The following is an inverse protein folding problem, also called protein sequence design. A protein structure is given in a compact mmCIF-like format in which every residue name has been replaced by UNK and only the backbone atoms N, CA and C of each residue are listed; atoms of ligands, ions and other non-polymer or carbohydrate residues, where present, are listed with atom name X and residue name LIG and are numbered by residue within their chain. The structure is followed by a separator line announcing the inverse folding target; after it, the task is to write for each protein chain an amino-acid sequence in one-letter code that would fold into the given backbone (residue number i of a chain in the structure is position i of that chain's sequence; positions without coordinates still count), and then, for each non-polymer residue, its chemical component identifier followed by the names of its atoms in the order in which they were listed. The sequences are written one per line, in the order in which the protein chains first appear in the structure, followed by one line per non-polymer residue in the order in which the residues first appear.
data_IF_079671163116
#
_entry.id   IF_079671163116
#
_cell.length_a   1.000
_cell.length_b   1.000
_cell.length_c   1.000
_cell.angle_alpha   90.00
_cell.angle_beta   90.00
_cell.angle_gamma   90.00
#
_symmetry.space_group_name_H-M   'P 1'
#
loop_
_entity.id
_entity.type
_entity.pdbx_description
1 polymer ?
#
# COMPACT_ATOMS: atom_id res chain seq x y z
N UNK A 1 4.79 0.42 57.21
CA UNK A 1 5.19 0.27 56.52
C UNK A 1 5.40 1.42 55.85
N UNK A 2 5.86 2.62 56.12
CA UNK A 2 6.62 3.66 55.10
C UNK A 2 6.90 3.40 53.62
N UNK A 3 6.49 3.80 52.71
CA UNK A 3 6.77 3.72 51.66
C UNK A 3 8.01 4.50 51.23
N UNK A 4 9.04 4.68 50.65
CA UNK A 4 10.19 5.48 50.32
C UNK A 4 9.71 6.24 49.06
N UNK A 5 9.80 7.87 49.27
CA UNK A 5 9.32 8.34 48.03
C UNK A 5 10.18 8.64 46.86
N UNK A 6 11.94 7.95 46.96
CA UNK A 6 13.25 8.07 46.37
C UNK A 6 12.91 6.80 45.66
N UNK A 7 12.21 5.43 46.05
CA UNK A 7 12.24 4.57 45.17
C UNK A 7 10.53 4.56 43.86
N UNK A 8 10.85 5.01 43.00
CA UNK A 8 9.75 4.50 41.40
C UNK A 8 9.41 3.11 41.72
N UNK A 9 8.24 2.91 42.45
CA UNK A 9 7.27 1.70 42.09
C UNK A 9 7.42 1.02 40.48
N UNK A 10 7.59 0.11 40.60
CA UNK A 10 7.41 -0.78 38.86
C UNK A 10 6.46 -0.18 38.15
N UNK A 11 6.76 0.82 37.31
CA UNK A 11 6.13 1.26 36.29
C UNK A 11 5.85 0.50 35.18
N UNK A 12 4.57 -0.34 35.76
CA UNK A 12 3.76 -0.98 34.80
C UNK A 12 4.07 -0.33 33.34
N UNK A 13 4.21 -1.13 31.95
CA UNK A 13 4.36 -0.10 30.71
C UNK A 13 3.13 0.24 30.68
N UNK A 14 3.04 1.45 29.58
CA UNK A 14 2.11 1.95 29.13
C UNK A 14 1.21 1.01 28.70
N UNK A 15 0.16 1.01 29.19
CA UNK A 15 -1.28 0.03 28.82
C UNK A 15 -1.67 0.85 27.53
N UNK A 16 -1.55 1.90 26.58
CA UNK A 16 -1.89 1.93 25.39
C UNK A 16 -0.87 1.76 24.36
N UNK A 17 -0.68 -0.01 24.08
CA UNK A 17 -0.07 -0.26 22.96
C UNK A 17 -0.86 -0.14 21.52
N UNK A 18 -1.72 0.91 21.23
CA UNK A 18 -2.18 1.37 20.17
C UNK A 18 -2.41 2.80 19.83
N UNK A 19 -1.84 3.42 20.25
CA UNK A 19 -1.62 5.05 19.98
C UNK A 19 -0.91 4.94 18.45
N UNK A 20 -1.94 5.57 17.48
CA UNK A 20 -1.62 5.82 16.06
C UNK A 20 -0.34 7.14 16.28
N UNK A 21 0.18 7.60 17.20
CA UNK A 21 1.32 8.26 17.84
C UNK A 21 2.45 7.66 17.44
N UNK A 22 2.59 6.03 17.89
CA UNK A 22 4.17 5.81 17.21
C UNK A 22 4.11 5.14 16.01
N UNK A 23 2.90 4.84 15.31
CA UNK A 23 3.51 4.45 14.02
C UNK A 23 3.25 5.82 13.05
N UNK A 24 2.86 7.35 13.60
CA UNK A 24 3.13 8.56 13.72
C UNK A 24 4.53 8.57 12.93
N UNK A 25 5.18 8.05 14.50
CA UNK A 25 7.01 8.62 14.70
C UNK A 25 7.30 7.55 13.83
N UNK A 26 7.45 6.49 13.84
CA UNK A 26 8.05 5.37 12.81
C UNK A 26 8.17 5.90 11.25
N UNK A 27 7.20 6.00 11.26
CA UNK A 27 6.59 7.01 9.12
C UNK A 27 7.89 8.41 9.24
N UNK A 28 7.91 9.20 10.35
CA UNK A 28 8.55 10.09 10.44
C UNK A 28 10.05 10.14 10.46
N UNK A 29 10.56 8.86 11.02
CA UNK A 29 12.08 8.10 10.82
C UNK A 29 12.50 8.01 9.27
N UNK A 30 11.01 7.43 8.89
CA UNK A 30 11.47 7.05 7.68
C UNK A 30 11.55 8.30 6.68
N UNK A 31 10.82 9.03 7.22
CA UNK A 31 10.72 10.45 6.62
C UNK A 31 12.12 11.22 6.67
N UNK A 32 13.24 11.00 7.54
CA UNK A 32 14.24 11.49 8.31
C UNK A 32 15.25 11.03 7.00
N UNK A 33 14.94 9.61 7.08
CA UNK A 33 15.83 8.81 7.10
C UNK A 33 16.08 9.38 5.20
N UNK A 34 15.12 9.06 4.22
CA UNK A 34 15.21 9.26 3.23
C UNK A 34 15.81 10.96 2.79
N UNK A 35 14.87 11.89 3.64
CA UNK A 35 15.45 13.42 3.63
C UNK A 35 16.28 13.92 3.92
N UNK A 36 17.38 13.01 4.74
CA UNK A 36 19.19 12.88 5.02
C UNK A 36 19.89 12.33 4.05
N UNK A 37 19.47 11.98 2.96
CA UNK A 37 20.16 11.26 1.83
C UNK A 37 20.78 10.36 2.10
N UNK A 38 20.87 9.39 3.17
CA UNK A 38 22.06 8.69 4.24
C UNK A 38 21.71 7.19 3.01
N UNK A 39 20.63 7.06 2.07
CA UNK A 39 20.23 6.04 1.03
C UNK A 39 21.27 6.35 -0.09
N UNK A 40 21.89 7.63 -0.69
CA UNK A 40 22.60 8.21 -1.46
C UNK A 40 23.71 7.38 -1.14
N UNK A 41 24.56 6.52 -2.68
CA UNK A 41 25.29 6.32 -2.41
C UNK A 41 26.82 7.09 -2.71
N UNK A 42 27.64 7.48 -1.70
CA UNK A 42 28.31 8.46 -1.56
C UNK A 42 29.53 8.60 -2.65
N UNK A 43 30.01 7.66 -3.44
CA UNK A 43 30.91 7.66 -4.37
C UNK A 43 30.11 8.49 -6.07
N UNK A 44 28.72 8.49 -5.82
CA UNK A 44 28.48 9.78 -6.45
C UNK A 44 28.82 11.33 -6.28
N UNK A 45 29.10 11.87 -4.62
CA UNK A 45 29.13 12.99 -4.38
C UNK A 45 28.24 14.20 -4.99
N UNK A 46 27.32 13.44 -4.58
CA UNK A 46 25.77 14.40 -5.13
C UNK A 46 25.60 14.57 -3.61
N UNK A 47 25.69 15.37 -3.18
CA UNK A 47 25.15 15.61 -1.60
C UNK A 47 24.14 16.96 -1.99
N UNK A 48 23.00 17.37 -1.44
CA UNK A 48 22.19 18.54 -1.08
C UNK A 48 21.56 19.12 -2.43
N UNK A 49 21.80 18.50 -3.43
CA UNK A 49 21.22 19.07 -4.77
C UNK A 49 19.95 19.45 -5.12
N UNK A 50 19.46 20.51 -5.07
CA UNK A 50 18.13 21.01 -5.08
C UNK A 50 17.72 20.84 -6.70
N UNK A 51 16.47 20.33 -7.05
CA UNK A 51 15.93 20.07 -7.92
C UNK A 51 15.99 21.24 -8.98
N UNK A 52 16.65 22.19 -9.37
CA UNK A 52 16.47 23.71 -9.98
C UNK A 52 17.42 23.68 -11.34
N UNK A 53 17.77 21.99 -11.88
CA UNK A 53 18.82 21.49 -12.37
C UNK A 53 17.75 20.94 -14.05
N UNK A 54 16.67 21.42 -14.40
CA UNK A 54 15.20 20.74 -15.26
C UNK A 54 16.10 21.58 -16.64
N UNK A 55 16.41 22.30 -17.05
CA UNK A 55 16.28 23.46 -17.96
C UNK A 55 17.22 23.04 -19.30
N UNK A 56 18.35 22.78 -18.95
CA UNK A 56 19.33 22.85 -20.08
C UNK A 56 19.74 21.27 -20.70
N UNK A 57 19.45 20.90 -22.19
CA UNK A 57 19.31 19.74 -23.11
C UNK A 57 20.06 20.25 -23.94
N UNK A 58 21.79 20.55 -24.04
CA UNK A 58 22.74 20.18 -25.54
C UNK A 58 22.68 18.96 -25.07
N UNK A 59 22.66 18.61 -26.69
CA UNK A 59 23.63 17.31 -27.46
C UNK A 59 25.04 18.03 -27.56
N UNK A 60 25.69 17.05 -26.46
CA UNK A 60 27.50 17.22 -26.87
C UNK A 60 27.97 16.60 -28.08
N UNK A 61 27.21 15.07 -28.50
CA UNK A 61 27.59 14.19 -29.31
C UNK A 61 27.57 14.78 -31.14
N UNK A 62 26.26 15.60 -30.44
CA UNK A 62 26.13 16.07 -32.02
C UNK A 62 26.70 16.86 -33.00
N UNK A 63 27.52 17.64 -31.88
CA UNK A 63 28.41 18.97 -32.22
C UNK A 63 29.54 18.11 -33.14
N UNK A 64 30.39 16.77 -32.62
CA UNK A 64 31.07 15.78 -33.66
C UNK A 64 30.58 15.76 -34.88
N UNK A 65 29.13 16.13 -35.70
CA UNK A 65 28.83 16.35 -36.72
C UNK A 65 28.97 17.33 -37.47
N UNK A 66 28.80 18.84 -36.82
CA UNK A 66 29.32 20.12 -37.05
C UNK A 66 30.74 20.06 -37.39
N UNK A 67 31.42 19.29 -37.21
CA UNK A 67 32.87 19.07 -37.24
C UNK A 67 33.39 18.19 -38.64
N UNK A 68 32.15 17.44 -39.19
CA UNK A 68 32.46 16.55 -40.05
C UNK A 68 33.45 15.14 -39.93
N UNK A 69 33.34 14.97 -37.98
CA UNK A 69 34.21 13.60 -37.64
C UNK A 69 33.36 12.41 -37.36
N UNK A 70 32.88 12.35 -38.35
CA UNK A 70 31.34 11.06 -38.40
C UNK A 70 32.38 9.78 -37.68
N UNK A 71 33.33 9.47 -38.22
CA UNK A 71 34.26 8.44 -37.87
C UNK A 71 34.52 7.80 -35.92
N UNK A 72 34.92 9.48 -35.53
CA UNK A 72 35.07 9.33 -34.10
C UNK A 72 32.84 8.80 -33.18
N UNK A 73 32.17 9.62 -33.86
CA UNK A 73 30.92 8.72 -33.45
C UNK A 73 30.23 7.91 -32.95
N UNK A 74 31.15 6.76 -33.46
CA UNK A 74 31.21 5.26 -33.31
C UNK A 74 31.51 4.91 -32.52
N UNK A 75 33.00 5.38 -31.82
CA UNK A 75 33.56 5.42 -30.33
C UNK A 75 32.89 6.01 -29.16
N UNK A 76 31.94 7.07 -29.76
CA UNK A 76 31.15 7.70 -28.43
C UNK A 76 29.90 7.57 -28.24
N UNK A 77 29.11 6.43 -29.31
CA UNK A 77 28.07 6.05 -29.26
C UNK A 77 27.71 5.41 -27.78
N UNK A 78 28.29 4.84 -27.26
CA UNK A 78 27.90 3.67 -26.11
C UNK A 78 28.14 4.78 -25.31
N UNK A 79 28.93 6.01 -24.83
CA UNK A 79 28.94 6.72 -23.94
C UNK A 79 27.32 8.06 -24.43
N UNK A 80 26.65 7.89 -25.64
CA UNK A 80 24.99 8.59 -25.74
C UNK A 80 24.23 7.96 -25.35
N UNK A 81 24.51 6.40 -25.50
CA UNK A 81 23.59 5.35 -25.01
C UNK A 81 23.12 5.21 -23.45
N UNK A 82 24.27 5.92 -22.60
CA UNK A 82 24.18 6.27 -21.09
C UNK A 82 23.24 7.29 -20.95
N UNK A 83 23.04 8.21 -21.69
CA UNK A 83 21.94 9.59 -22.16
C UNK A 83 20.55 8.94 -21.70
N UNK A 84 20.22 8.57 -22.70
CA UNK A 84 19.09 7.78 -23.61
C UNK A 84 18.69 6.73 -22.20
N UNK A 85 19.44 5.81 -21.18
CA UNK A 85 19.11 5.02 -20.21
C UNK A 85 18.31 5.73 -18.89
N UNK A 86 18.93 7.35 -19.03
CA UNK A 86 18.71 8.29 -18.02
C UNK A 86 17.56 9.05 -18.52
N UNK A 87 17.00 8.82 -19.88
CA UNK A 87 16.11 9.87 -20.13
C UNK A 87 14.28 9.21 -19.66
N UNK A 88 14.27 9.95 -18.50
CA UNK A 88 12.54 9.83 -17.96
C UNK A 88 12.24 11.05 -18.15
N UNK A 89 10.68 11.66 -17.58
CA UNK A 89 10.23 12.21 -17.50
C UNK A 89 10.03 12.88 -16.28
N UNK A 90 10.83 14.25 -15.78
CA UNK A 90 11.11 14.80 -14.80
C UNK A 90 9.73 15.38 -13.95
N UNK A 91 8.88 15.49 -15.42
CA UNK A 91 8.08 16.19 -14.95
C UNK A 91 6.41 15.69 -14.43
N UNK A 92 6.70 14.43 -15.07
CA UNK A 92 6.01 13.30 -14.98
C UNK A 92 6.32 12.89 -13.23
N UNK A 93 7.56 12.72 -12.65
CA UNK A 93 7.89 12.13 -11.43
C UNK A 93 7.49 13.46 -10.55
N UNK A 94 7.79 15.08 -10.59
CA UNK A 94 7.45 15.71 -10.05
C UNK A 94 5.66 16.20 -10.30
N UNK A 95 4.98 15.69 -11.03
CA UNK A 95 3.52 15.26 -10.56
C UNK A 95 2.85 14.32 -9.98
N UNK A 96 3.62 13.04 -9.86
CA UNK A 96 3.06 11.92 -8.87
C UNK A 96 3.93 12.66 -7.38
N UNK A 97 4.64 13.47 -7.18
CA UNK A 97 5.08 13.80 -5.69
C UNK A 97 4.20 14.71 -5.23
N UNK A 98 3.76 15.75 -6.12
CA UNK A 98 2.54 17.14 -5.96
C UNK A 98 1.27 16.15 -5.66
N UNK A 99 1.18 14.97 -6.19
CA UNK A 99 0.00 14.45 -6.36
C UNK A 99 0.00 13.14 -4.24
N UNK A 100 1.25 13.08 -3.94
CA UNK A 100 1.04 12.76 -2.43
C UNK A 100 0.81 13.85 -1.88
N UNK A 101 1.61 15.03 -1.82
CA UNK A 101 1.72 16.21 -1.30
C UNK A 101 0.18 16.93 -1.23
N UNK A 102 -0.78 16.52 -2.39
CA UNK A 102 -2.07 16.88 -2.24
C UNK A 102 -2.90 16.27 -1.65
N UNK A 103 -2.38 14.63 -1.41
CA UNK A 103 -3.59 13.86 -0.77
C UNK A 103 -2.74 13.74 0.71
N UNK A 104 -1.63 14.08 1.54
CA UNK A 104 -1.15 14.62 2.65
C UNK A 104 -2.04 15.65 2.99
N UNK A 105 -2.06 16.81 2.40
CA UNK A 105 -2.61 18.22 2.77
C UNK A 105 -4.25 17.94 2.50
N UNK A 106 -5.03 16.62 2.11
CA UNK A 106 -6.37 16.98 2.20
C UNK A 106 -6.71 15.99 3.69
N UNK A 107 -5.82 14.48 3.98
CA UNK A 107 -5.59 14.36 4.92
C UNK A 107 -5.54 14.74 6.22
N UNK A 108 -4.70 15.97 6.46
CA UNK A 108 -4.48 17.08 7.31
C UNK A 108 -5.61 18.02 7.68
N UNK A 109 -6.37 18.46 6.59
CA UNK A 109 -7.77 19.26 6.54
C UNK A 109 -8.68 18.26 7.26
N UNK A 110 -8.57 16.81 6.79
CA UNK A 110 -10.02 15.84 7.83
C UNK A 110 -9.62 15.87 9.10
N UNK A 111 -7.99 15.69 9.56
CA UNK A 111 -8.11 15.24 10.57
C UNK A 111 -7.98 16.45 11.61
N UNK A 112 -8.18 17.78 10.86
CA UNK A 112 -8.27 18.98 11.80
C UNK A 112 -9.53 19.35 11.95
N UNK A 113 -10.58 19.28 11.05
CA UNK A 113 -11.96 19.13 10.61
C UNK A 113 -12.29 18.02 11.92
N UNK A 114 -12.13 16.87 12.08
CA UNK A 114 -12.23 16.03 12.92
C UNK A 114 -12.09 16.66 14.59
N UNK A 115 -11.64 17.19 14.82
CA UNK A 115 -10.75 17.76 15.86
C UNK A 115 -11.52 18.64 16.20
N UNK A 116 -12.16 19.70 15.42
CA UNK A 116 -12.54 21.08 15.59
C UNK A 116 -14.06 19.95 15.83
N UNK A 117 -14.55 19.78 14.87
CA UNK A 117 -16.20 19.14 15.21
C UNK A 117 -16.01 18.68 16.78
N UNK A 118 -15.26 17.96 17.23
CA UNK A 118 -15.19 16.92 18.41
C UNK A 118 -14.79 18.05 19.25
N UNK A 119 -14.17 19.05 19.21
CA UNK A 119 -13.88 20.14 20.51
C UNK A 119 -14.94 20.93 20.69
N UNK A 120 -15.84 21.01 19.45
CA UNK A 120 -16.85 22.23 19.57
C UNK A 120 -18.31 21.59 19.81
N UNK A 121 -18.73 20.73 19.01
CA UNK A 121 -19.97 19.99 19.21
C UNK A 121 -20.75 18.83 20.38
N UNK A 122 -19.25 18.23 20.73
CA UNK A 122 -19.33 17.37 22.08
C UNK A 122 -18.53 18.10 23.16
N UNK A 123 -18.14 19.26 23.43
CA UNK A 123 -17.74 19.89 24.57
C UNK A 123 -18.42 19.90 25.86
N UNK A 124 -20.17 19.92 25.89
CA UNK A 124 -21.07 20.26 26.81
C UNK A 124 -21.30 18.48 27.53
N UNK A 125 -21.00 17.60 26.13
CA UNK A 125 -20.98 15.71 26.54
C UNK A 125 -20.17 15.20 27.78
N UNK A 126 -20.46 15.37 28.90
CA UNK A 126 -20.09 14.95 29.92
C UNK A 126 -20.12 13.66 30.78
N UNK A 127 -19.24 12.59 31.64
CA UNK A 127 -19.38 11.83 31.81
C UNK A 127 -18.48 10.81 31.19
N UNK A 128 -19.06 9.31 31.07
CA UNK A 128 -17.66 8.58 31.17
C UNK A 128 -17.62 8.27 29.77
N UNK A 129 -19.48 8.19 28.84
CA UNK A 129 -19.18 8.07 27.20
C UNK A 129 -18.78 9.32 26.80
N UNK A 130 -18.75 10.79 27.09
CA UNK A 130 -18.31 11.55 26.37
C UNK A 130 -17.04 11.38 26.43
N UNK A 131 -16.25 11.23 27.73
CA UNK A 131 -15.12 11.10 27.37
C UNK A 131 -14.21 9.73 26.75
N UNK A 132 -14.88 8.56 26.67
CA UNK A 132 -14.25 7.74 25.55
C UNK A 132 -15.00 7.66 23.96
N UNK A 133 -15.81 8.61 24.07
CA UNK A 133 -16.07 9.57 22.64
C UNK A 133 -14.90 10.03 21.81
N UNK A 134 -14.09 10.86 23.03
CA UNK A 134 -13.08 11.72 22.45
C UNK A 134 -12.35 10.79 22.60
N UNK A 135 -11.67 10.14 23.28
CA UNK A 135 -10.43 9.19 22.98
C UNK A 135 -10.48 8.17 21.78
N UNK A 136 -12.10 7.94 21.07
CA UNK A 136 -11.96 7.32 20.27
C UNK A 136 -11.55 8.34 18.94
N UNK A 137 -12.18 9.30 18.52
CA UNK A 137 -12.15 10.40 17.94
C UNK A 137 -10.42 10.61 17.73
N UNK A 138 -10.06 10.80 18.72
CA UNK A 138 -8.48 11.22 18.79
C UNK A 138 -7.77 10.18 18.33
N UNK A 139 -7.92 8.56 18.72
CA UNK A 139 -7.50 7.66 17.48
C UNK A 139 -7.94 7.80 16.23
N UNK A 140 -8.82 8.13 16.04
CA UNK A 140 -9.18 8.34 14.64
C UNK A 140 -8.57 9.36 13.61
N UNK A 141 -8.18 10.62 14.53
CA UNK A 141 -7.33 11.73 14.57
C UNK A 141 -6.07 11.02 13.85
N UNK A 142 -5.62 10.65 15.22
CA UNK A 142 -4.02 10.19 15.31
C UNK A 142 -3.85 9.09 14.04
N UNK A 143 -4.71 8.06 13.39
CA UNK A 143 -4.54 7.74 12.59
C UNK A 143 -4.62 8.09 11.28
N UNK A 144 -5.70 8.99 10.54
CA UNK A 144 -5.76 9.71 9.73
C UNK A 144 -4.23 10.69 9.75
N UNK A 145 -4.01 11.41 10.83
CA UNK A 145 -2.12 12.44 10.77
C UNK A 145 -1.40 11.16 10.54
N UNK A 146 -1.36 10.07 10.68
CA UNK A 146 -0.28 9.22 10.43
C UNK A 146 -0.58 8.96 8.80
N UNK A 147 -1.26 8.61 8.27
CA UNK A 147 -1.85 8.40 6.79
C UNK A 147 -1.12 9.67 6.23
N UNK A 148 -1.58 11.10 6.85
CA UNK A 148 -0.75 12.35 5.89
C UNK A 148 0.32 12.25 5.97
N UNK A 149 1.07 12.21 7.33
CA UNK A 149 2.61 11.97 7.22
C UNK A 149 3.14 10.35 6.45
N UNK A 150 2.57 9.37 6.01
CA UNK A 150 2.73 8.72 4.97
C UNK A 150 3.23 9.10 3.71
N UNK A 151 1.91 9.84 3.47
CA UNK A 151 1.68 10.53 1.97
C UNK A 151 2.51 11.40 1.85
N UNK A 152 3.20 12.48 2.70
CA UNK A 152 4.13 13.33 2.91
C UNK A 152 5.85 12.54 2.40
N UNK A 153 5.63 11.65 3.06
CA UNK A 153 6.84 10.51 2.71
C UNK A 153 7.19 9.84 1.75
N UNK A 154 5.96 9.57 0.92
CA UNK A 154 5.95 9.18 -0.03
C UNK A 154 6.61 10.37 -1.48
N UNK A 155 5.81 11.45 -1.09
CA UNK A 155 6.45 12.40 -1.84
C UNK A 155 7.67 12.66 -2.05
N UNK A 156 8.46 13.03 -0.75
CA UNK A 156 9.98 12.99 -0.28
C UNK A 156 10.69 11.69 -0.85
N UNK A 157 10.25 10.79 -1.12
CA UNK A 157 11.19 9.26 -1.81
C UNK A 157 10.98 9.67 -2.95
N UNK A 158 9.77 10.30 -3.88
CA UNK A 158 9.46 10.62 -4.98
C UNK A 158 10.59 11.55 -5.30
N UNK A 159 10.34 12.64 -4.93
CA UNK A 159 11.33 13.59 -4.87
C UNK A 159 12.79 13.37 -5.03
N UNK A 160 13.14 12.28 -4.27
CA UNK A 160 14.89 12.39 -3.61
C UNK A 160 15.01 11.07 -4.38
N UNK A 161 14.40 10.00 -4.69
CA UNK A 161 14.46 9.61 -6.35
C UNK A 161 14.88 10.12 -7.72
N UNK A 162 14.07 11.20 -8.12
CA UNK A 162 13.96 11.68 -9.02
C UNK A 162 15.13 13.01 -9.11
N UNK A 163 15.19 13.21 -8.37
CA UNK A 163 16.64 14.53 -7.65
C UNK A 163 18.16 13.63 -7.99
N UNK A 164 18.08 12.39 -7.46
CA UNK A 164 19.36 11.40 -7.98
C UNK A 164 19.30 11.38 -9.23
N UNK A 165 18.39 10.74 -9.91
CA UNK A 165 18.78 10.46 -11.33
C UNK A 165 18.88 11.51 -11.99
N UNK A 166 18.24 13.25 -11.95
CA UNK A 166 18.46 13.54 -12.09
C UNK A 166 20.00 14.49 -12.13
N UNK A 167 20.54 14.68 -10.82
CA UNK A 167 21.99 14.66 -10.72
C UNK A 167 22.98 13.84 -11.51
N UNK A 168 22.89 12.38 -11.48
CA UNK A 168 23.73 10.98 -12.35
C UNK A 168 23.13 11.46 -13.85
N UNK A 169 22.46 12.29 -14.04
CA UNK A 169 21.82 12.86 -15.69
C UNK A 169 23.09 13.88 -16.36
N UNK A 170 23.22 15.05 -15.17
CA UNK A 170 23.58 15.96 -15.01
C UNK A 170 25.23 15.45 -15.25
N UNK A 171 25.84 14.47 -14.56
CA UNK A 171 27.53 14.05 -14.26
C UNK A 171 27.46 13.00 -15.28
N UNK A 172 26.79 12.46 -16.08
CA UNK A 172 26.61 11.49 -17.50
C UNK A 172 27.05 12.75 -18.31
N UNK A 173 26.36 13.65 -18.71
CA UNK A 173 26.22 14.61 -19.43
C UNK A 173 27.51 15.52 -19.56
N UNK A 174 28.12 16.12 -18.52
CA UNK A 174 28.98 16.99 -18.41
C UNK A 174 30.30 16.30 -18.92
N UNK A 175 30.38 14.65 -18.61
CA UNK A 175 31.32 13.39 -19.00
C UNK A 175 31.60 13.65 -20.25
N UNK A 176 30.37 13.49 -21.06
CA UNK A 176 30.32 12.93 -22.64
C UNK A 176 30.92 14.13 -23.47
N UNK A 177 30.25 15.68 -22.56
CA UNK A 177 30.58 16.92 -22.93
C UNK A 177 32.68 17.07 -23.02
N UNK A 178 33.03 16.93 -22.34
CA UNK A 178 34.19 16.77 -21.87
C UNK A 178 34.74 15.73 -22.47
N UNK A 179 34.24 14.89 -22.81
CA UNK A 179 35.38 13.74 -23.61
C UNK A 179 35.14 14.38 -25.08
N UNK A 180 34.17 14.42 -25.89
CA UNK A 180 33.56 15.07 -27.33
C UNK A 180 34.61 16.28 -27.07
N UNK A 181 34.45 16.99 -26.32
CA UNK A 181 35.56 18.19 -26.61
C UNK A 181 37.18 18.10 -26.78
N UNK A 182 37.61 17.13 -26.22
CA UNK A 182 38.92 16.95 -26.41
C UNK A 182 39.41 15.68 -27.63
N UNK A 183 38.02 15.10 -28.02
CA UNK A 183 37.99 14.16 -28.95
C UNK A 183 37.96 15.68 -30.84
N UNK A 184 37.21 16.30 -29.99
CA UNK A 184 37.66 17.55 -31.33
C UNK A 184 39.25 17.62 -31.26
N UNK A 185 40.09 17.98 -30.28
CA UNK A 185 41.37 18.28 -30.50
C UNK A 185 42.23 17.11 -31.14
N UNK A 186 41.96 15.89 -31.31
CA UNK A 186 42.59 14.80 -31.53
C UNK A 186 42.39 14.96 -32.65
N UNK A 187 40.76 14.93 -33.39
CA UNK A 187 40.51 15.15 -34.86
C UNK A 187 41.06 16.05 -35.33
N UNK A 188 41.65 17.64 -34.92
CA UNK A 188 42.60 18.66 -35.47
C UNK A 188 43.75 17.98 -35.48
N UNK A 189 44.59 17.51 -34.14
CA UNK A 189 45.52 16.92 -34.43
C UNK A 189 45.97 15.92 -35.74
N UNK A 190 44.69 15.06 -35.92
CA UNK A 190 45.32 14.07 -37.10
C UNK A 190 45.18 14.68 -38.42
N UNK A 191 43.90 15.38 -38.28
CA UNK A 191 43.93 16.87 -39.69
C UNK A 191 45.36 17.52 -40.31
N UNK A 192 45.90 18.37 -39.19
CA UNK A 192 47.48 18.93 -39.45
C UNK A 192 47.97 18.00 -39.68
N UNK A 193 48.36 16.35 -38.85
CA UNK A 193 49.20 15.20 -39.59
C UNK A 193 49.25 15.03 -41.10
N UNK A 194 48.06 15.28 -41.48
CA UNK A 194 47.06 14.65 -42.68
C UNK A 194 46.91 13.20 -43.10
N UNK A 195 46.66 12.56 -41.52
CA UNK A 195 46.31 10.72 -41.76
C UNK A 195 47.50 10.20 -41.43
N UNK A 196 48.65 11.19 -41.53
CA UNK A 196 50.15 10.12 -40.21
C UNK A 196 49.86 9.97 -39.25
N UNK A 197 49.37 10.42 -38.29
CA UNK A 197 49.31 10.09 -36.71
C UNK A 197 47.83 9.71 -36.79
N UNK A 198 46.85 8.64 -37.51
CA UNK A 198 45.43 8.45 -37.10
C UNK A 198 45.96 6.72 -36.68
N UNK A 199 46.82 5.60 -36.79
CA UNK A 199 46.80 4.67 -35.72
C UNK A 199 46.77 5.41 -34.03
N UNK A 200 47.93 6.71 -33.97
CA UNK A 200 48.28 6.82 -33.26
C UNK A 200 46.74 7.53 -32.08
N UNK A 201 46.43 8.06 -33.11
CA UNK A 201 45.11 9.21 -32.65
C UNK A 201 43.55 8.15 -32.23
N UNK A 202 43.60 7.46 -32.99
CA UNK A 202 42.47 6.11 -33.06
C UNK A 202 43.03 5.28 -31.29
N UNK A 203 44.11 5.14 -30.85
CA UNK A 203 44.49 4.86 -29.82
C UNK A 203 43.70 5.46 -28.63
N UNK A 204 44.51 6.52 -28.94
CA UNK A 204 43.68 7.67 -27.90
C UNK A 204 42.54 7.97 -27.60
N UNK A 205 41.94 7.81 -28.40
CA UNK A 205 40.52 8.15 -29.00
C UNK A 205 40.00 6.84 -27.65
N UNK A 206 40.31 5.62 -28.50
CA UNK A 206 39.26 4.19 -27.74
C UNK A 206 39.52 4.56 -26.21
N UNK A 207 40.92 4.84 -25.80
CA UNK A 207 41.61 4.88 -24.70
C UNK A 207 40.78 5.83 -23.71
N UNK A 208 40.86 7.17 -24.07
CA UNK A 208 39.77 8.50 -23.70
C UNK A 208 38.63 8.05 -23.04
N UNK A 209 37.64 7.26 -24.62
CA UNK A 209 36.46 7.06 -24.48
C UNK A 209 36.04 5.78 -23.83
N UNK A 210 36.53 4.81 -23.16
CA UNK A 210 36.86 3.82 -22.42
C UNK A 210 37.00 4.16 -20.60
N UNK A 211 37.88 5.25 -20.43
CA UNK A 211 37.77 5.47 -19.46
C UNK A 211 36.91 6.72 -18.78
N UNK A 212 36.30 7.00 -19.95
CA UNK A 212 35.06 7.55 -19.50
C UNK A 212 33.48 6.95 -19.23
N UNK A 213 33.70 5.87 -19.92
CA UNK A 213 33.04 4.84 -19.98
C UNK A 213 32.56 4.25 -18.72
N UNK A 214 33.79 3.77 -18.12
CA UNK A 214 34.35 3.19 -16.87
C UNK A 214 33.54 4.07 -15.76
N UNK A 215 33.90 5.92 -15.57
CA UNK A 215 33.49 6.46 -15.36
C UNK A 215 31.70 6.75 -14.72
N UNK A 216 31.43 6.87 -16.41
CA UNK A 216 29.98 6.62 -16.03
C UNK A 216 29.49 5.10 -15.52
N UNK A 217 29.81 3.93 -15.86
CA UNK A 217 29.27 2.89 -15.49
C UNK A 217 29.61 2.69 -14.04
N UNK A 218 30.29 3.52 -13.24
CA UNK A 218 30.75 3.94 -11.80
C UNK A 218 29.26 4.40 -11.24
N UNK A 219 28.55 5.77 -11.85
CA UNK A 219 27.92 6.47 -11.60
C UNK A 219 26.53 5.78 -11.69
N UNK A 220 26.66 5.29 -12.68
CA UNK A 220 25.28 4.28 -12.64
C UNK A 220 25.21 2.86 -12.07
N UNK A 221 26.05 2.55 -11.35
CA UNK A 221 26.03 1.44 -10.11
C UNK A 221 25.99 1.76 -8.96
N UNK A 222 26.53 2.96 -8.41
CA UNK A 222 26.11 4.19 -7.29
C UNK A 222 24.65 4.38 -7.22
N UNK A 223 24.07 4.75 -8.33
CA UNK A 223 22.34 4.92 -8.41
C UNK A 223 21.95 3.65 -8.33
N UNK A 224 21.91 2.82 -8.81
CA UNK A 224 21.30 1.17 -8.42
C UNK A 224 21.68 0.84 -6.96
N UNK A 225 22.47 1.34 -6.77
CA UNK A 225 22.67 1.27 -5.23
C UNK A 225 22.25 1.70 -4.15
N UNK A 226 21.72 3.27 -4.72
CA UNK A 226 21.15 4.30 -4.20
C UNK A 226 19.64 3.93 -4.11
N UNK A 227 19.02 3.59 -4.89
CA UNK A 227 17.67 3.45 -5.43
C UNK A 227 17.15 1.65 -4.84
N UNK A 228 18.02 1.05 -4.63
CA UNK A 228 18.13 -0.79 -3.70
C UNK A 228 18.37 -0.10 -2.37
N UNK A 229 19.26 0.99 -1.54
CA UNK A 229 19.25 1.29 -0.43
C UNK A 229 17.44 1.43 0.23
N UNK A 230 16.72 2.44 -0.55
CA UNK A 230 15.60 3.15 -0.45
C UNK A 230 14.75 2.50 -0.49
N UNK A 231 14.62 0.90 -1.30
CA UNK A 231 13.15 0.20 -1.52
C UNK A 231 13.02 -0.32 -0.10
N UNK A 232 13.75 -1.20 1.01
CA UNK A 232 13.08 -1.39 2.43
C UNK A 232 12.37 -0.17 3.23
N UNK A 233 12.98 0.90 2.84
CA UNK A 233 11.99 2.25 3.73
C UNK A 233 10.72 2.17 3.20
N UNK A 234 10.53 2.28 1.21
CA UNK A 234 9.48 2.15 0.81
C UNK A 234 8.51 0.89 1.34
N UNK A 235 9.41 -0.65 1.57
CA UNK A 235 8.08 -1.70 1.55
C UNK A 235 7.63 -1.32 3.44
N UNK A 236 8.81 -0.74 4.33
CA UNK A 236 8.51 -0.28 5.49
C UNK A 236 7.22 0.47 5.92
N UNK A 237 7.49 1.50 5.00
CA UNK A 237 6.32 2.45 4.83
C UNK A 237 4.83 1.86 4.74
N UNK A 238 4.82 0.93 3.68
CA UNK A 238 3.56 0.29 3.24
C UNK A 238 3.14 -0.73 4.14
N UNK A 239 3.86 -1.27 5.35
CA UNK A 239 3.78 -1.79 6.30
C UNK A 239 2.78 -1.19 7.52
N UNK A 240 3.45 0.34 6.97
CA UNK A 240 3.06 1.20 8.78
C UNK A 240 1.52 1.74 7.78
N UNK A 241 1.13 1.59 6.78
CA UNK A 241 0.13 2.14 5.74
C UNK A 241 -1.06 1.18 6.03
N UNK A 242 -0.78 -0.29 5.99
CA UNK A 242 -1.88 -1.33 6.06
C UNK A 242 -2.06 -1.46 7.84
N UNK A 243 -1.09 -1.15 8.78
CA UNK A 243 -0.93 -0.90 10.41
C UNK A 243 -2.25 0.36 10.55
N UNK A 244 -2.15 1.58 10.03
CA UNK A 244 -2.95 2.69 10.13
C UNK A 244 -4.34 2.35 9.49
N UNK A 245 -4.64 1.73 8.12
CA UNK A 245 -5.61 0.87 7.64
C UNK A 245 -6.65 -0.10 8.37
N UNK A 246 -5.99 -0.96 9.06
CA UNK A 246 -6.07 -1.91 10.00
C UNK A 246 -6.70 -0.75 11.30
N UNK A 247 -6.45 -0.06 11.74
CA UNK A 247 -6.80 0.41 12.92
C UNK A 247 -8.09 1.75 12.42
N UNK A 248 -8.14 1.92 11.41
CA UNK A 248 -9.35 2.68 11.00
C UNK A 248 -10.27 1.72 10.78
N UNK A 249 -10.27 0.46 10.08
CA UNK A 249 -10.59 -0.44 10.00
C UNK A 249 -11.96 -0.71 11.28
N UNK A 250 -10.69 -1.11 12.05
CA UNK A 250 -11.51 -1.09 13.96
C UNK A 250 -12.23 0.00 14.23
N UNK A 251 -11.66 1.20 14.02
CA UNK A 251 -12.97 1.90 14.81
C UNK A 251 -14.15 2.74 13.80
N UNK A 252 -13.68 2.04 12.06
CA UNK A 252 -15.16 2.40 11.51
C UNK A 252 -15.93 1.23 11.95
N UNK A 253 -15.05 -0.19 12.22
CA UNK A 253 -15.63 -0.93 12.24
C UNK A 253 -16.24 -1.73 13.46
N UNK A 254 -17.66 -0.22 14.03
CA UNK A 254 -17.97 -0.99 15.16
C UNK A 254 -19.70 -1.44 14.23
N UNK A 255 -18.87 -2.76 13.34
CA UNK A 255 -19.13 -3.87 13.12
C UNK A 255 -18.80 -4.81 14.08
N UNK A 256 -19.56 -5.43 15.54
CA UNK A 256 -19.05 -6.98 15.59
C UNK A 256 -18.57 -7.74 14.19
N UNK A 257 -17.87 -8.58 14.11
CA UNK A 257 -17.18 -9.38 13.94
C UNK A 257 -18.21 -10.18 13.15
N UNK A 258 -18.84 -9.61 12.26
CA UNK A 258 -20.48 -10.58 11.91
C UNK A 258 -19.66 -12.26 11.38
N UNK A 259 -20.25 -13.32 12.31
CA UNK A 259 -20.46 -14.04 11.74
C UNK A 259 -21.27 -14.17 10.40
N UNK A 260 -20.58 -14.78 9.10
CA UNK A 260 -20.94 -14.33 7.95
C UNK A 260 -20.71 -15.51 6.90
N UNK A 261 -22.12 -16.03 6.13
CA UNK A 261 -21.40 -16.73 5.16
C UNK A 261 -21.24 -16.66 3.79
N UNK A 262 -20.14 -16.81 3.11
CA UNK A 262 -20.25 -15.99 1.87
C UNK A 262 -19.90 -17.20 0.68
N UNK A 263 -20.19 -16.57 -0.84
CA UNK A 263 -20.07 -17.56 -1.60
C UNK A 263 -18.20 -18.23 -1.96
N UNK A 264 -18.06 -19.49 -2.22
CA UNK A 264 -17.25 -20.56 -2.59
C UNK A 264 -16.28 -19.99 -3.93
N UNK A 265 -16.47 -18.78 -4.75
CA UNK A 265 -16.13 -18.75 -5.53
C UNK A 265 -17.01 -19.39 -7.11
N UNK A 266 -17.59 -20.30 -6.41
CA UNK A 266 -18.47 -20.90 -7.56
C UNK A 266 -19.88 -20.42 -8.05
N UNK A 267 -20.10 -19.93 -9.37
CA UNK A 267 -21.36 -19.38 -9.99
C UNK A 267 -22.10 -20.64 -9.84
N UNK A 268 -23.08 -20.53 -8.87
CA UNK A 268 -24.32 -21.61 -9.15
C UNK A 268 -25.42 -20.73 -9.85
N UNK A 269 -26.41 -21.86 -10.71
CA UNK A 269 -26.90 -21.30 -11.32
C UNK A 269 -28.76 -22.19 -11.39
N UNK A 270 -29.05 -21.91 -10.00
CA UNK A 270 -30.39 -22.81 -9.51
C UNK A 270 -31.48 -22.08 -9.65
N UNK A 271 -32.51 -22.84 -8.75
CA UNK A 271 -34.18 -22.57 -9.32
C UNK A 271 -34.33 -21.56 -8.05
N UNK A 272 -34.39 -20.06 -8.45
CA UNK A 272 -34.53 -19.05 -7.40
C UNK A 272 -35.79 -19.79 -6.44
N UNK A 273 -35.79 -19.12 -5.22
CA UNK A 273 -36.45 -19.41 -3.84
C UNK A 273 -36.95 -17.88 -4.09
N UNK A 274 -38.54 -17.82 -3.56
CA UNK A 274 -39.09 -16.15 -3.42
C UNK A 274 -38.39 -15.76 -1.65
N UNK A 275 -38.01 -15.14 -1.63
CA UNK A 275 -37.44 -14.48 -0.03
C UNK A 275 -38.83 -13.99 0.69
N UNK A 276 -39.07 -14.80 1.50
CA UNK A 276 -40.21 -14.93 2.22
C UNK A 276 -40.16 -15.60 3.86
N UNK A 277 -40.68 -15.72 4.50
CA UNK A 277 -40.48 -16.44 6.02
C UNK A 277 -41.21 -18.21 5.76
N UNK A 278 -42.22 -17.93 4.95
CA UNK A 278 -43.07 -18.96 4.47
C UNK A 278 -42.20 -20.36 3.90
N UNK A 279 -41.38 -20.16 2.96
CA UNK A 279 -40.57 -20.68 1.95
C UNK A 279 -39.18 -21.31 3.04
N UNK A 280 -39.00 -19.90 4.41
CA UNK A 280 -37.41 -20.06 4.99
C UNK A 280 -38.06 -21.33 6.11
N UNK A 281 -39.77 -21.22 6.56
CA UNK A 281 -40.29 -22.51 7.17
C UNK A 281 -40.38 -23.73 6.18
N UNK A 282 -40.86 -23.67 5.26
CA UNK A 282 -40.96 -24.81 4.82
C UNK A 282 -39.42 -25.46 4.66
N UNK A 283 -38.61 -24.51 4.08
CA UNK A 283 -36.63 -25.68 3.64
C UNK A 283 -36.59 -25.43 4.93
N UNK A 284 -36.73 -24.81 5.95
CA UNK A 284 -36.41 -25.70 7.75
C UNK A 284 -36.87 -26.74 8.16
N UNK A 285 -37.91 -27.30 8.01
CA UNK A 285 -39.17 -28.00 8.03
C UNK A 285 -38.74 -29.21 7.12
N UNK A 286 -38.14 -28.96 5.85
CA UNK A 286 -38.13 -29.95 4.61
C UNK A 286 -36.63 -30.89 5.70
N UNK A 287 -35.66 -30.04 5.90
CA UNK A 287 -34.65 -30.23 5.89
C UNK A 287 -34.20 -30.20 7.58
N UNK A 288 -35.23 -30.56 8.50
CA UNK A 288 -34.90 -30.96 9.89
C UNK A 288 -34.25 -29.61 10.76
N UNK A 289 -34.27 -28.46 10.29
CA UNK A 289 -33.40 -27.59 11.15
C UNK A 289 -34.57 -26.80 11.97
N UNK A 290 -34.06 -27.21 13.20
CA UNK A 290 -34.79 -26.05 14.43
C UNK A 290 -35.02 -24.92 14.08
N UNK A 291 -35.91 -23.64 13.78
CA UNK A 291 -35.40 -22.60 13.95
C UNK A 291 -36.43 -21.59 14.98
N UNK A 292 -37.01 -23.04 15.84
CA UNK A 292 -38.02 -22.62 16.83
C UNK A 292 -37.25 -21.15 18.06
N UNK A 293 -38.20 -20.23 18.26
CA UNK A 293 -36.98 -19.08 19.37
C UNK A 293 -36.15 -18.56 18.68
N UNK A 294 -35.81 -18.49 17.17
CA UNK A 294 -34.63 -17.87 16.13
C UNK A 294 -35.48 -16.70 16.06
N UNK A 295 -34.62 -15.52 15.65
CA UNK A 295 -35.51 -13.95 15.19
C UNK A 295 -35.11 -14.31 14.10
N UNK A 296 -35.04 -14.81 12.57
CA UNK A 296 -34.82 -14.89 11.99
C UNK A 296 -35.41 -13.44 10.79
N UNK A 297 -34.59 -11.98 9.86
CA UNK A 297 -34.82 -11.33 9.54
C UNK A 297 -34.44 -11.72 7.95
N UNK A 298 -35.17 -11.21 6.94
CA UNK A 298 -35.25 -11.51 5.15
C UNK A 298 -34.32 -9.95 4.99
N UNK A 299 -33.42 -10.08 4.72
CA UNK A 299 -32.90 -8.34 4.17
C UNK A 299 -32.68 -8.92 2.32
N UNK A 300 -33.28 -8.07 1.79
CA UNK A 300 -33.30 -7.83 0.21
C UNK A 300 -32.84 -7.08 -0.24
N UNK A 301 -31.85 -6.53 0.23
CA UNK A 301 -30.59 -5.93 -0.10
C UNK A 301 -29.58 -6.55 -0.98
N UNK A 302 -28.81 -6.37 -1.91
CA UNK A 302 -27.37 -7.16 -2.55
C UNK A 302 -26.65 -6.10 -1.85
N UNK A 303 -25.57 -7.80 -1.42
CA UNK A 303 -24.47 -7.38 -0.75
C UNK A 303 -23.03 -7.86 -0.89
N UNK A 304 -23.36 -8.83 -2.02
CA UNK A 304 -22.29 -9.71 -2.38
C UNK A 304 -21.74 -8.94 -3.79
N UNK A 305 -20.47 -9.21 -4.29
CA UNK A 305 -19.56 -8.37 -4.91
C UNK A 305 -19.86 -8.66 -6.48
N UNK A 306 -20.58 -9.64 -6.90
CA UNK A 306 -21.03 -10.28 -8.34
C UNK A 306 -21.31 -11.45 -8.11
N UNK A 307 -21.12 -12.66 -9.01
CA UNK A 307 -20.91 -13.77 -9.11
C UNK A 307 -19.43 -14.50 -8.39
N UNK A 308 -19.97 -15.68 -7.65
CA UNK A 308 -18.63 -15.97 -7.18
C UNK A 308 -18.11 -15.53 -5.75
N UNK A 309 -19.34 -13.84 -5.45
CA UNK A 309 -18.83 -13.19 -3.94
C UNK A 309 -20.41 -12.90 -3.52
N UNK A 310 -21.27 -14.57 -3.32
CA UNK A 310 -22.59 -13.84 -2.87
C UNK A 310 -22.27 -13.87 -1.44
N UNK A 311 -23.33 -13.22 -0.81
CA UNK A 311 -22.83 -12.92 0.56
C UNK A 311 -24.78 -13.51 0.83
N UNK A 312 -24.81 -14.74 1.76
CA UNK A 312 -25.66 -15.33 2.17
C UNK A 312 -26.69 -15.13 3.35
N UNK A 313 -26.14 -15.21 4.15
CA UNK A 313 -26.26 -14.92 5.75
C UNK A 313 -25.27 -14.32 7.03
N UNK A 314 -26.03 -14.10 7.92
CA UNK A 314 -24.96 -13.20 9.07
C UNK A 314 -26.22 -13.91 10.29
N UNK A 315 -25.55 -14.18 11.38
CA UNK A 315 -25.51 -14.13 13.03
C UNK A 315 -24.88 -13.08 13.72
N UNK A 316 -25.81 -12.34 14.35
CA UNK A 316 -25.54 -11.46 15.05
C UNK A 316 -24.99 -11.89 16.54
N UNK A 317 -23.96 -11.13 17.20
CA UNK A 317 -23.49 -11.35 18.68
C UNK A 317 -24.97 -11.48 19.83
N UNK A 318 -25.69 -10.70 19.03
CA UNK A 318 -27.51 -10.56 19.79
C UNK A 318 -28.12 -11.80 19.32
N UNK A 319 -28.09 -12.61 19.09
CA UNK A 319 -29.05 -14.22 18.83
C UNK A 319 -29.49 -14.18 17.40
N UNK A 320 -29.67 -13.02 15.99
CA UNK A 320 -30.90 -12.47 15.42
C UNK A 320 -29.62 -13.35 13.99
N UNK A 321 -30.01 -13.98 13.03
CA UNK A 321 -29.99 -14.58 11.83
C UNK A 321 -30.90 -13.44 10.51
N UNK A 322 -30.09 -12.92 9.92
CA UNK A 322 -30.28 -12.51 8.60
C UNK A 322 -30.14 -13.20 7.52
N UNK A 323 -30.71 -13.72 6.53
CA UNK A 323 -31.28 -14.22 5.54
C UNK A 323 -30.70 -12.67 4.12
N UNK A 324 -29.60 -13.18 3.43
CA UNK A 324 -29.84 -11.94 2.43
C UNK A 324 -30.31 -12.22 1.43
N UNK A 325 -30.68 -11.55 0.48
CA UNK A 325 -31.38 -11.62 -0.98
C UNK A 325 -30.46 -13.15 -2.05
N UNK A 326 -29.12 -13.71 -1.18
CA UNK A 326 -28.50 -14.25 -2.40
C UNK A 326 -28.75 -15.39 -1.28
N UNK A 327 -29.13 -16.14 -0.43
CA UNK A 327 -29.70 -17.32 0.16
C UNK A 327 -30.59 -17.47 0.06
N UNK A 328 -31.46 -16.97 -1.12
CA UNK A 328 -32.38 -17.37 -1.84
C UNK A 328 -32.49 -18.22 -3.40
N UNK A 329 -31.07 -18.35 -3.50
CA UNK A 329 -30.36 -18.16 -5.18
C UNK A 329 -31.01 -19.53 -5.01
N UNK A 330 -31.09 -20.41 -4.74
CA UNK A 330 -31.38 -22.19 -4.63
C UNK A 330 -31.76 -22.43 -3.36
N UNK A 331 -32.83 -23.89 -3.68
CA UNK A 331 -32.74 -24.32 -2.23
C UNK A 331 -31.41 -25.33 -2.22
N UNK A 332 -30.48 -25.75 -2.39
CA UNK A 332 -29.52 -25.80 -1.52
C UNK A 332 -28.33 -25.08 -1.05
N UNK A 333 -28.46 -23.66 -1.87
CA UNK A 333 -27.96 -22.51 -0.57
C UNK A 333 -28.88 -21.93 0.32
N UNK A 334 -30.09 -22.09 0.01
CA UNK A 334 -31.17 -21.17 1.60
C UNK A 334 -30.97 -22.26 2.67
N UNK A 335 -30.71 -23.93 2.52
CA UNK A 335 -30.93 -25.11 3.52
C UNK A 335 -29.53 -24.86 4.11
N UNK A 336 -28.64 -24.76 3.41
CA UNK A 336 -27.12 -24.62 3.92
C UNK A 336 -26.71 -23.27 4.70
N UNK A 337 -26.98 -22.55 4.03
CA UNK A 337 -27.02 -20.90 5.62
C UNK A 337 -28.16 -21.05 6.02
N UNK A 338 -29.18 -21.43 6.24
CA UNK A 338 -30.12 -22.02 7.58
C UNK A 338 -29.04 -23.16 8.16
N UNK A 339 -28.35 -23.80 7.95
CA UNK A 339 -27.73 -24.71 8.75
C UNK A 339 -26.65 -24.09 9.62
N UNK A 340 -25.68 -23.50 8.50
CA UNK A 340 -24.62 -22.73 8.99
C UNK A 340 -24.58 -21.36 10.03
N UNK A 341 -26.08 -20.53 9.88
CA UNK A 341 -26.42 -19.56 10.80
C UNK A 341 -26.47 -20.35 12.34
N UNK A 342 -27.94 -21.37 12.02
CA UNK A 342 -27.97 -22.02 13.28
C UNK A 342 -27.13 -22.75 14.34
N UNK A 343 -26.23 -22.90 13.02
CA UNK A 343 -24.08 -23.50 14.35
C UNK A 343 -23.48 -22.17 14.73
N UNK A 344 -23.57 -20.98 14.06
CA UNK A 344 -23.30 -19.79 15.01
C UNK A 344 -24.44 -19.54 16.23
N UNK A 345 -25.31 -19.25 15.58
CA UNK A 345 -26.35 -19.12 17.06
C UNK A 345 -26.52 -20.27 18.55
N UNK A 346 -25.88 -21.74 18.02
CA UNK A 346 -25.94 -22.57 18.76
C UNK A 346 -24.68 -22.59 19.91
N UNK A 347 -23.36 -21.83 19.02
CA UNK A 347 -22.13 -21.50 19.97
C UNK A 347 -22.42 -20.13 20.79
N UNK A 348 -23.00 -19.48 20.52
CA UNK A 348 -23.71 -18.10 21.12
C UNK A 348 -24.52 -18.55 22.01
N UNK A 349 -25.36 -19.24 22.10
CA UNK A 349 -26.39 -19.47 22.78
C UNK A 349 -25.66 -20.75 24.11
N UNK A 350 -24.67 -21.01 23.57
CA UNK A 350 -23.12 -22.05 24.80
C UNK A 350 -22.78 -21.07 25.30
N UNK A 351 -22.33 -19.76 24.86
CA UNK A 351 -21.92 -18.84 25.90
C UNK A 351 -20.20 -18.91 25.45
N UNK A 352 -20.19 -19.45 24.18
CA UNK A 352 -18.70 -19.31 23.13
C UNK A 352 -18.63 -17.40 23.24
N UNK A 353 -17.46 -17.23 23.15
CA UNK A 353 -17.54 -15.71 23.15
C UNK A 353 -16.78 -15.68 21.25
N UNK A 354 -17.73 -14.69 21.36
CA UNK A 354 -17.73 -13.80 20.04
C UNK A 354 -16.37 -13.62 19.50
N UNK A 355 -15.74 -13.68 18.12
CA UNK A 355 -14.76 -13.25 17.72
C UNK A 355 -14.66 -11.58 18.04
N UNK A 356 -13.59 -11.21 18.50
CA UNK A 356 -13.03 -10.01 18.51
C UNK A 356 -11.86 -9.63 17.66
N UNK A 357 -11.50 -10.83 17.10
CA UNK A 357 -10.14 -10.65 16.00
C UNK A 357 -10.44 -11.15 14.81
N UNK A 358 -9.52 -10.93 13.79
CA UNK A 358 -10.25 -11.43 11.97
C UNK A 358 -9.77 -12.75 12.53
N UNK A 359 -8.59 -13.54 12.97
CA UNK A 359 -7.72 -14.85 13.30
C UNK A 359 -9.14 -15.80 13.90
N UNK A 360 -9.96 -15.09 15.08
CA UNK A 360 -10.86 -15.89 16.06
C UNK A 360 -12.12 -15.95 14.89
N UNK A 361 -12.42 -15.18 14.21
CA UNK A 361 -13.37 -14.60 13.09
C UNK A 361 -13.21 -15.94 12.09
N UNK A 362 -12.30 -16.17 11.55
CA UNK A 362 -11.59 -17.16 10.71
C UNK A 362 -11.53 -18.82 11.47
N UNK A 363 -11.17 -18.66 12.23
CA UNK A 363 -11.43 -20.12 12.88
C UNK A 363 -12.78 -20.40 13.38
N UNK A 364 -13.96 -18.90 13.60
CA UNK A 364 -15.51 -19.40 13.71
C UNK A 364 -15.84 -20.05 12.65
N UNK A 365 -15.89 -19.47 11.20
CA UNK A 365 -16.14 -19.78 10.14
C UNK A 365 -15.67 -20.89 9.90
N UNK A 366 -14.30 -21.57 10.07
CA UNK A 366 -13.56 -22.79 8.96
C UNK A 366 -14.60 -23.91 9.67
N UNK A 367 -15.29 -23.56 11.23
CA UNK A 367 -15.62 -24.53 12.04
C UNK A 367 -17.30 -25.06 11.67
N UNK A 368 -18.09 -23.33 11.17
CA UNK A 368 -19.34 -23.58 10.57
C UNK A 368 -19.60 -23.82 9.16
N UNK A 369 -18.43 -23.98 8.69
CA UNK A 369 -18.11 -24.53 7.34
C UNK A 369 -17.81 -25.76 7.59
N UNK A 370 -17.31 -26.48 7.94
CA UNK A 370 -17.03 -27.85 8.41
C UNK A 370 -18.23 -28.36 9.04
N UNK A 371 -18.67 -27.90 9.34
CA UNK A 371 -20.47 -28.51 9.76
C UNK A 371 -21.17 -28.41 9.03
N UNK A 372 -21.38 -27.15 8.38
CA UNK A 372 -22.27 -27.04 7.05
C UNK A 372 -21.94 -27.89 5.94
N UNK A 373 -20.67 -28.35 5.38
CA UNK A 373 -20.66 -29.48 4.53
C UNK A 373 -20.86 -30.98 5.02
N UNK A 374 -20.35 -31.12 6.11
CA UNK A 374 -20.44 -32.37 7.00
C UNK A 374 -22.15 -32.63 6.78
N UNK A 375 -23.01 -31.75 7.13
CA UNK A 375 -24.35 -31.33 7.51
C UNK A 375 -24.96 -32.03 6.17
N UNK A 376 -24.63 -31.15 5.06
CA UNK A 376 -25.12 -30.80 3.66
C UNK A 376 -25.41 -32.41 2.67
N UNK A 377 -24.03 -33.35 3.16
CA UNK A 377 -23.48 -34.73 2.41
C UNK A 377 -24.61 -35.44 3.61
N UNK A 378 -25.28 -34.97 4.31
CA UNK A 378 -26.09 -35.85 5.52
C UNK A 378 -27.17 -36.25 4.84
N UNK A 379 -27.52 -34.74 4.26
CA UNK A 379 -28.92 -34.44 3.80
C UNK A 379 -29.64 -34.12 2.77
N UNK A 380 -28.32 -34.00 1.72
CA UNK A 380 -28.73 -33.81 0.55
C UNK A 380 -29.41 -34.72 -0.10
N UNK A 381 -29.73 -35.75 -0.06
CA UNK A 381 -30.73 -36.82 -0.72
C UNK A 381 -32.25 -36.23 -0.40
N UNK A 382 -32.36 -35.44 1.02
CA UNK A 382 -33.54 -35.11 0.40
C UNK A 382 -34.20 -33.45 -0.33
N UNK A 383 -32.86 -33.12 -1.20
CA UNK A 383 -33.30 -32.39 -2.43
C UNK A 383 -33.78 -33.07 -3.64
N UNK A 384 -33.40 -34.48 -3.78
CA UNK A 384 -34.04 -35.50 -4.84
C UNK A 384 -35.74 -35.64 -4.84
N UNK A 385 -36.40 -35.43 -5.93
CA UNK A 385 -37.86 -35.24 -6.26
C UNK A 385 -38.14 -35.91 -5.51
#
# INVERSE_FOLDING_TARGET
MTVNPLVAGRLDGPTHAWSGVWIAEDIELIAQSVRSGSWIDGSLGVVGAGLDALAFVSDPVGVLLQYGVAWIIEHVKPLSAALDWLAGDPAQIAGHAQTWRNVAASLHERAADLDRAVRWDVTDWGGGAGAAYRAWSAQQRDAVTGLAKASETMAAITEGAGALIAAVRILVRDAIATCVSRLIVYAAEEALSLGLATPLVVEQVATLVASWAAKIARWLKGLLASLRRLMPEVRRLGELIEKLKEILGRLLGGREFQLLREGDGIVRNGKKILMNMDNVRAMAVKYGINIDGVKILIDKARYGGGPGKEFYGITTPDGKVILTRDAFADEEQLARTLAHERFHLEDIRKGLRVPTTRKELRDWEKRAYAHENQWWEAHRHLMEP
#
